data_IF_399688192299
#
_entry.id   IF_399688192299
#
_cell.length_a   1.000
_cell.length_b   1.000
_cell.length_c   1.000
_cell.angle_alpha   90.00
_cell.angle_beta   90.00
_cell.angle_gamma   90.00
#
_symmetry.space_group_name_H-M   'P 1'
#
loop_
_entity.id
_entity.type
_entity.pdbx_description
1 polymer ?
#
# COMPACT_ATOMS: atom_id res chain seq x y z
N UNK A 1 34.94 1.48 15.51
CA UNK A 1 33.56 1.88 15.88
C UNK A 1 33.32 2.96 14.79
N UNK A 2 32.58 2.28 13.88
CA UNK A 2 31.66 2.97 12.79
C UNK A 2 30.79 2.40 11.62
N UNK A 3 29.49 1.97 12.83
CA UNK A 3 28.48 0.83 12.80
C UNK A 3 27.39 1.97 12.61
N UNK A 4 27.46 2.81 12.17
CA UNK A 4 26.00 3.88 12.16
C UNK A 4 25.75 4.36 10.91
N UNK A 5 25.45 3.76 9.88
CA UNK A 5 25.30 4.86 8.49
C UNK A 5 24.48 3.43 7.81
N UNK A 6 23.77 2.38 8.39
CA UNK A 6 23.02 1.49 7.46
C UNK A 6 21.15 1.64 8.70
N UNK A 7 20.88 2.28 9.39
CA UNK A 7 19.37 2.52 9.95
C UNK A 7 18.48 3.44 9.03
N UNK A 8 19.22 4.24 8.77
CA UNK A 8 18.18 5.25 8.38
C UNK A 8 17.72 4.88 6.91
N UNK A 9 17.88 3.67 6.14
CA UNK A 9 16.78 3.09 5.00
C UNK A 9 16.27 2.15 5.82
N UNK A 10 15.85 1.55 6.44
CA UNK A 10 14.98 0.71 6.90
C UNK A 10 13.61 1.21 7.11
N UNK A 11 13.42 2.70 7.46
CA UNK A 11 12.46 3.33 7.77
C UNK A 11 11.35 3.88 6.92
N UNK A 12 11.97 3.89 5.67
CA UNK A 12 11.50 4.05 4.67
C UNK A 12 10.41 3.24 3.66
N UNK A 13 10.35 2.34 4.77
CA UNK A 13 9.07 0.85 4.09
C UNK A 13 8.07 0.59 4.65
N UNK A 14 7.75 1.01 5.51
CA UNK A 14 6.52 1.18 6.81
C UNK A 14 5.29 1.77 6.03
N UNK A 15 4.73 1.52 4.73
CA UNK A 15 3.61 2.27 3.96
C UNK A 15 2.35 2.00 5.25
N UNK A 16 1.60 2.90 5.35
CA UNK A 16 0.31 2.90 5.99
C UNK A 16 -0.71 1.85 6.05
N UNK A 17 -1.26 1.00 6.53
CA UNK A 17 -2.35 0.20 6.15
C UNK A 17 -3.24 0.23 7.38
N UNK A 18 -4.52 0.49 7.23
CA UNK A 18 -5.35 1.20 8.39
C UNK A 18 -6.63 0.48 8.49
N UNK A 19 -7.11 -0.66 8.91
CA UNK A 19 -8.21 -1.42 8.94
C UNK A 19 -9.23 -0.77 9.54
N UNK A 20 -10.47 -0.79 8.77
CA UNK A 20 -11.67 0.31 9.53
C UNK A 20 -11.69 1.76 9.35
N UNK A 21 -10.51 2.13 8.60
CA UNK A 21 -10.43 3.75 8.22
C UNK A 21 -10.38 3.84 6.52
N UNK A 22 -11.09 4.96 6.50
CA UNK A 22 -11.36 5.59 5.19
C UNK A 22 -10.75 7.09 5.00
N UNK A 23 -10.26 7.54 3.72
CA UNK A 23 -9.77 9.02 3.21
C UNK A 23 -10.86 9.44 3.14
N UNK A 24 -12.17 10.55 3.33
CA UNK A 24 -13.26 11.36 2.55
C UNK A 24 -12.77 12.59 1.73
N UNK A 25 -13.36 12.99 0.72
CA UNK A 25 -12.95 14.18 -0.20
C UNK A 25 -11.38 14.32 -1.04
N UNK A 26 -10.64 13.04 -1.14
CA UNK A 26 -9.66 13.01 -1.40
C UNK A 26 -10.03 12.28 -3.03
N UNK A 27 -11.16 11.65 -3.72
CA UNK A 27 -11.44 10.72 -4.71
C UNK A 27 -10.56 11.37 -5.66
N UNK A 28 -10.01 10.31 -6.98
CA UNK A 28 -9.53 10.64 -8.17
C UNK A 28 -10.07 9.61 -8.66
N UNK A 29 -10.43 8.83 -8.27
CA UNK A 29 -11.46 7.81 -9.31
C UNK A 29 -11.84 6.17 -8.75
N UNK A 30 -12.99 5.98 -8.95
CA UNK A 30 -13.82 4.49 -7.89
C UNK A 30 -14.10 3.59 -9.90
N UNK A 31 -13.24 2.40 -8.99
CA UNK A 31 -14.20 1.28 -9.48
C UNK A 31 -14.79 -0.09 -8.82
N UNK A 32 -15.34 -0.86 -8.70
CA UNK A 32 -15.92 -2.18 -8.26
C UNK A 32 -15.37 -3.20 -9.43
N UNK A 33 -15.58 -4.10 -8.34
CA UNK A 33 -14.91 -5.56 -8.82
C UNK A 33 -13.49 -6.28 -9.15
N UNK A 34 -12.69 -5.53 -7.73
CA UNK A 34 -11.34 -5.45 -7.81
C UNK A 34 -10.59 -5.92 -6.38
N UNK A 35 -9.98 -6.94 -6.45
CA UNK A 35 -9.48 -6.95 -5.01
C UNK A 35 -8.55 -6.49 -4.55
N UNK A 36 -8.44 -6.37 -3.34
CA UNK A 36 -7.42 -5.33 -2.87
C UNK A 36 -5.92 -4.89 -3.57
N UNK A 37 -4.95 -6.36 -3.32
CA UNK A 37 -4.28 -5.95 -4.58
C UNK A 37 -3.87 -5.72 -5.67
N UNK A 38 -5.14 -5.58 -6.52
CA UNK A 38 -5.82 -4.93 -7.85
C UNK A 38 -6.13 -3.52 -7.52
N UNK A 39 -6.85 -2.93 -5.90
CA UNK A 39 -6.35 -1.92 -6.03
C UNK A 39 -4.89 -1.11 -5.89
N UNK A 40 -4.27 -1.46 -5.23
CA UNK A 40 -3.12 -1.41 -5.06
C UNK A 40 -2.61 -1.35 -6.71
N UNK A 41 -2.54 -1.72 -7.84
CA UNK A 41 -1.83 -2.12 -8.43
C UNK A 41 -2.23 -0.63 -9.26
N UNK A 42 -3.55 -0.55 -9.40
CA UNK A 42 -4.34 0.50 -10.17
C UNK A 42 -3.61 2.11 -9.67
N UNK A 43 -3.75 2.11 -8.80
CA UNK A 43 -2.70 3.18 -7.67
C UNK A 43 -1.61 3.02 -7.87
N UNK A 44 -0.78 2.53 -8.38
CA UNK A 44 0.78 2.65 -8.77
C UNK A 44 1.05 3.26 -10.02
N UNK A 45 -0.18 2.53 -11.11
CA UNK A 45 -0.32 2.90 -12.31
C UNK A 45 -0.52 4.17 -12.73
N UNK A 46 -1.76 4.84 -11.36
CA UNK A 46 -1.90 6.48 -12.23
C UNK A 46 -1.18 7.18 -10.66
N UNK A 47 -0.32 8.09 -11.56
CA UNK A 47 1.16 8.89 -11.14
C UNK A 47 0.27 9.79 -9.91
N UNK A 48 -0.82 10.75 -9.88
CA UNK A 48 -1.54 11.50 -8.85
C UNK A 48 -1.76 10.27 -7.84
N UNK A 49 -1.96 9.34 -7.85
CA UNK A 49 -2.65 8.30 -6.85
C UNK A 49 -1.81 8.46 -5.40
N UNK A 50 -1.66 8.53 -4.41
CA UNK A 50 -1.04 8.57 -3.00
C UNK A 50 -1.46 7.85 -2.21
N UNK A 51 -2.98 7.64 -2.38
CA UNK A 51 -3.05 6.30 -1.03
C UNK A 51 -4.57 5.50 -1.92
N UNK A 52 -5.01 4.56 -0.97
CA UNK A 52 -6.54 4.10 -1.43
C UNK A 52 -7.14 3.58 -0.47
N UNK A 53 -8.65 3.68 -0.66
CA UNK A 53 -9.36 3.25 0.16
C UNK A 53 -10.30 2.00 -0.05
N UNK A 54 -10.13 0.76 -0.06
CA UNK A 54 -10.41 -0.52 -0.65
C UNK A 54 -11.61 -0.96 0.43
N UNK A 55 -12.92 -1.49 -0.17
CA UNK A 55 -14.01 -1.68 0.64
C UNK A 55 -14.37 -3.39 0.45
N UNK A 56 -13.96 -3.67 1.76
CA UNK A 56 -13.88 -5.61 2.08
C UNK A 56 -15.17 -6.05 1.22
N UNK A 57 -16.38 -5.52 1.88
CA UNK A 57 -18.26 -6.10 1.57
C UNK A 57 -18.30 -5.90 0.49
N UNK A 58 -17.87 -4.55 -0.70
CA UNK A 58 -18.41 -4.76 -1.96
C UNK A 58 -17.50 -4.68 -3.22
N UNK A 59 -16.29 -5.09 -2.48
CA UNK A 59 -14.77 -5.24 -3.42
C UNK A 59 -14.76 -3.68 -4.60
N UNK A 60 -14.99 -3.13 -4.10
CA UNK A 60 -14.66 -1.57 -4.61
C UNK A 60 -13.53 -0.61 -4.16
N UNK A 61 -12.89 -0.05 -5.20
CA UNK A 61 -11.35 0.67 -4.38
C UNK A 61 -11.50 1.91 -5.08
N UNK A 62 -11.39 2.81 -4.20
CA UNK A 62 -11.33 4.12 -4.47
C UNK A 62 -9.39 4.86 -4.08
N UNK A 63 -9.43 5.72 -5.49
CA UNK A 63 -7.94 6.06 -5.48
C UNK A 63 -7.91 7.16 -4.83
N UNK A 64 -6.48 7.95 -4.30
CA UNK A 64 -6.85 9.22 -3.67
C UNK A 64 -5.92 10.18 -4.02
N UNK A 65 -6.22 11.60 -4.32
CA UNK A 65 -4.70 12.14 -4.73
C UNK A 65 -3.47 12.87 -3.31
N UNK A 66 -4.34 12.33 -2.50
CA UNK A 66 -3.20 12.49 -1.02
C UNK A 66 -3.01 11.10 -0.10
N UNK A 67 -2.23 11.31 0.44
CA UNK A 67 -1.86 10.29 1.66
C UNK A 67 -2.30 11.35 2.82
N UNK A 68 -2.86 11.22 3.99
CA UNK A 68 -3.59 11.39 5.09
C UNK A 68 -3.00 10.33 6.16
N UNK A 69 -2.26 11.05 7.16
CA UNK A 69 -1.93 10.03 8.26
C UNK A 69 -2.67 10.70 9.54
N UNK A 70 -2.89 9.53 10.42
CA UNK A 70 -3.63 9.85 11.69
C UNK A 70 -4.89 10.66 11.97
N UNK A 71 -5.32 11.47 12.24
CA UNK A 71 -6.61 11.71 12.27
C UNK A 71 -6.97 12.34 11.37
N UNK A 72 -7.12 12.31 10.06
CA UNK A 72 -7.69 12.84 8.91
C UNK A 72 -8.40 11.47 8.60
N UNK A 73 -8.56 10.28 8.88
CA UNK A 73 -8.96 9.20 8.31
C UNK A 73 -11.03 9.30 9.37
N UNK A 74 -11.58 8.98 8.11
CA UNK A 74 -13.03 8.54 9.51
C UNK A 74 -12.78 7.00 9.49
N UNK A 75 -13.53 6.61 10.92
CA UNK A 75 -13.92 5.43 10.84
C UNK A 75 -15.07 4.57 9.71
N UNK A 76 -14.68 3.54 9.38
CA UNK A 76 -15.79 2.99 8.15
C UNK A 76 -15.02 1.73 8.09
N UNK A 77 -15.73 0.68 8.83
CA UNK A 77 -15.32 -0.64 9.30
C UNK A 77 -15.21 -1.62 8.15
N UNK A 78 -16.05 -1.47 7.79
CA UNK A 78 -15.91 -2.07 6.02
C UNK A 78 -14.61 -1.83 4.70
N UNK A 79 -13.98 -0.27 5.09
CA UNK A 79 -12.73 -0.10 4.59
C UNK A 79 -11.46 -0.14 4.94
N UNK A 80 -10.48 -0.78 4.39
CA UNK A 80 -8.97 -0.70 4.19
C UNK A 80 -8.62 0.85 3.86
N UNK A 81 -7.58 1.70 4.64
CA UNK A 81 -6.91 2.41 3.83
C UNK A 81 -5.52 2.32 3.59
N UNK A 82 -5.00 1.94 2.43
CA UNK A 82 -3.28 1.71 2.26
C UNK A 82 -2.85 2.87 1.76
N UNK A 83 -1.92 3.40 2.09
CA UNK A 83 -0.94 4.61 1.24
C UNK A 83 -0.25 4.03 0.14
N UNK A 84 0.38 5.00 -0.78
CA UNK A 84 0.84 4.70 -1.97
C UNK A 84 2.51 3.27 -1.47
N UNK A 85 2.86 3.47 -0.77
CA UNK A 85 4.39 2.89 -0.33
C UNK A 85 3.35 1.50 0.21
N UNK A 86 2.51 1.24 0.75
CA UNK A 86 1.64 -0.05 1.24
C UNK A 86 1.38 -0.32 0.01
N UNK A 87 1.01 -0.03 -0.85
CA UNK A 87 0.15 -0.34 -2.12
C UNK A 87 1.88 -0.94 -3.20
N UNK A 88 2.88 -0.27 -3.51
CA UNK A 88 3.86 -0.71 -4.16
C UNK A 88 4.36 -1.75 -3.33
N UNK A 89 4.32 -2.20 -2.20
CA UNK A 89 4.74 -3.46 -1.58
C UNK A 89 3.75 -4.55 -1.76
N UNK A 90 2.49 -4.59 -1.58
CA UNK A 90 1.43 -5.23 -1.87
C UNK A 90 1.73 -5.67 -3.38
N UNK A 91 1.37 -4.68 -4.78
CA UNK A 91 1.65 -5.07 -5.88
C UNK A 91 3.23 -5.89 -6.25
N UNK A 92 4.03 -5.13 -5.74
CA UNK A 92 5.17 -6.05 -5.68
C UNK A 92 5.25 -7.40 -5.38
N UNK A 93 4.44 -7.85 -4.59
CA UNK A 93 4.62 -8.89 -4.31
C UNK A 93 4.16 -10.00 -5.08
N UNK A 94 4.55 -10.14 -6.68
CA UNK A 94 4.44 -11.23 -7.26
C UNK A 94 5.14 -12.40 -7.44
N UNK A 95 5.36 -13.31 -7.95
CA UNK A 95 5.74 -15.05 -8.29
C UNK A 95 7.28 -14.46 -8.95
N UNK A 96 6.95 -13.90 -10.20
CA UNK A 96 7.97 -13.42 -11.05
C UNK A 96 8.40 -12.49 -11.29
N UNK A 97 9.00 -11.46 -10.72
CA UNK A 97 9.70 -10.14 -10.01
C UNK A 97 11.05 -10.29 -10.21
N UNK A 98 11.55 -11.09 -11.84
CA UNK A 98 12.54 -10.65 -12.07
C UNK A 98 13.71 -9.64 -11.27
N UNK A 99 13.97 -9.45 -10.17
CA UNK A 99 14.69 -8.68 -9.68
C UNK A 99 16.15 -8.66 -10.06
N UNK A 100 17.14 -7.56 -10.92
CA UNK A 100 18.40 -8.24 -11.00
C UNK A 100 19.40 -7.68 -10.21
N UNK A 101 19.11 -7.92 -8.88
CA UNK A 101 19.40 -7.82 -7.72
C UNK A 101 19.05 -9.11 -6.34
N UNK A 102 19.80 -9.96 -6.19
CA UNK A 102 19.08 -11.14 -5.38
C UNK A 102 19.06 -11.03 -4.18
N UNK A 103 19.70 -9.96 -3.58
CA UNK A 103 19.93 -9.00 -1.90
C UNK A 103 18.11 -8.38 -1.68
N UNK A 104 17.68 -7.60 -2.73
CA UNK A 104 16.75 -6.88 -2.45
C UNK A 104 15.06 -7.83 -2.79
N UNK A 105 15.58 -9.20 -4.00
CA UNK A 105 14.47 -10.19 -3.47
C UNK A 105 14.42 -10.96 -2.25
N UNK A 106 15.31 -10.96 -2.23
CA UNK A 106 15.08 -11.98 -0.52
C UNK A 106 14.67 -10.75 0.73
N UNK A 107 14.45 -9.38 0.45
CA UNK A 107 13.95 -8.70 1.42
C UNK A 107 12.44 -8.23 0.76
N UNK A 108 11.87 -8.36 -0.37
CA UNK A 108 10.65 -8.74 -0.77
C UNK A 108 9.99 -9.71 -0.57
N UNK A 109 10.55 -10.96 -0.43
CA UNK A 109 9.89 -12.03 -0.27
C UNK A 109 10.03 -12.08 1.55
N UNK A 110 10.75 -11.62 2.78
CA UNK A 110 10.61 -11.65 3.75
C UNK A 110 9.16 -10.43 4.08
N UNK A 111 9.22 -9.58 3.51
CA UNK A 111 7.82 -8.34 3.54
C UNK A 111 6.71 -8.53 2.97
N UNK A 112 7.12 -9.90 1.74
CA UNK A 112 5.31 -10.58 1.40
C UNK A 112 5.03 -11.26 1.97
N UNK A 113 6.07 -12.07 3.07
CA UNK A 113 5.16 -13.40 4.35
C UNK A 113 4.21 -12.89 5.64
N UNK A 114 5.54 -11.78 5.67
CA UNK A 114 4.45 -10.81 6.53
C UNK A 114 3.43 -10.74 6.45
N UNK A 115 3.29 -9.76 5.47
CA UNK A 115 1.96 -9.17 5.05
C UNK A 115 0.81 -9.88 4.41
N UNK A 116 0.94 -11.74 4.28
CA UNK A 116 0.33 -11.90 3.79
C UNK A 116 -0.33 -13.38 4.08
N UNK A 117 -0.05 -13.23 5.49
CA UNK A 117 -0.75 -14.24 7.04
C UNK A 117 -1.82 -12.99 7.50
#
# INVERSE_FOLDING_TARGET
MKVFILLSVLSLIAGEYDYGYRVDNQLLKSFNDVGERSCCKECIAYTNCQSVNYNKNNYSCELNYQHISGPGKTIHAEYVYMDRSHCFSLASCSENVQMTVQTEKNKLDAICKERMS
#
